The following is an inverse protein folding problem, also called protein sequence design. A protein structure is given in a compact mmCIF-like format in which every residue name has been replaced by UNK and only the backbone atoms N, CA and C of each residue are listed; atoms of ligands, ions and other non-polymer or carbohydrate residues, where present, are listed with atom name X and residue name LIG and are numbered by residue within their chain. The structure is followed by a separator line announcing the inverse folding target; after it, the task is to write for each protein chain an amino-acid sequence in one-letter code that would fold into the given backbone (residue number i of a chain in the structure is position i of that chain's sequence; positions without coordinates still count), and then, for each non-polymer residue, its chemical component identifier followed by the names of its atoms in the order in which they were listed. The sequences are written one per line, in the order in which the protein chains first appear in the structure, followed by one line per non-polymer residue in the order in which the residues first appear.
data_IF_252865986948
#
_entry.id   IF_252865986948
#
_cell.length_a   1.000
_cell.length_b   1.000
_cell.length_c   1.000
_cell.angle_alpha   90.00
_cell.angle_beta   90.00
_cell.angle_gamma   90.00
#
_symmetry.space_group_name_H-M   'P 1'
#
loop_
_entity.id
_entity.type
_entity.pdbx_description
1 polymer ?
#
# COMPACT_ATOMS: atom_id res chain seq x y z
N UNK A 1 -27.54 -5.57 11.07
CA UNK A 1 -28.53 -6.58 9.66
C UNK A 1 -27.21 -7.92 9.79
N UNK A 2 -27.79 -9.30 9.17
CA UNK A 2 -26.93 -10.16 9.06
C UNK A 2 -26.56 -10.13 6.97
N UNK A 3 -25.45 -10.21 7.18
CA UNK A 3 -24.69 -10.19 5.72
C UNK A 3 -25.35 -11.30 5.50
N UNK A 4 -25.82 -10.83 3.50
CA UNK A 4 -26.24 -11.91 3.04
C UNK A 4 -25.25 -12.78 2.39
N UNK A 5 -26.34 -14.14 2.01
CA UNK A 5 -24.93 -15.11 1.74
C UNK A 5 -24.65 -14.94 0.44
N UNK A 6 -24.96 -13.75 -0.19
CA UNK A 6 -24.32 -13.17 -1.49
C UNK A 6 -23.37 -12.61 -1.61
N UNK A 7 -23.32 -11.48 -0.39
CA UNK A 7 -22.18 -10.65 -0.21
C UNK A 7 -21.22 -11.74 0.71
N UNK A 8 -21.78 -12.40 1.35
CA UNK A 8 -20.04 -13.49 1.73
C UNK A 8 -19.60 -13.78 0.22
N UNK A 9 -20.16 -14.61 -0.57
CA UNK A 9 -19.72 -15.06 -1.47
C UNK A 9 -18.95 -14.35 -2.44
N UNK A 10 -19.43 -13.46 -3.17
CA UNK A 10 -18.74 -11.86 -3.68
C UNK A 10 -17.54 -11.58 -2.81
N UNK A 11 -17.46 -11.27 -1.80
CA UNK A 11 -16.60 -10.86 -0.26
C UNK A 11 -15.04 -12.45 -0.65
N UNK A 12 -15.98 -13.74 -0.90
CA UNK A 12 -14.62 -14.54 -1.36
C UNK A 12 -14.49 -14.67 -2.38
N UNK A 13 -15.00 -14.50 -3.17
CA UNK A 13 -14.01 -14.31 -4.66
C UNK A 13 -13.50 -13.25 -4.37
N UNK A 14 -13.99 -12.07 -4.39
CA UNK A 14 -12.86 -11.09 -4.23
C UNK A 14 -11.59 -11.16 -3.91
N UNK A 15 -11.60 -12.08 -2.51
CA UNK A 15 -10.42 -12.23 -1.57
C UNK A 15 -9.58 -13.53 -2.75
N UNK A 16 -10.16 -14.44 -3.21
CA UNK A 16 -9.85 -15.20 -4.45
C UNK A 16 -8.49 -14.11 -5.46
N UNK A 17 -9.37 -13.45 -5.84
CA UNK A 17 -8.78 -12.39 -7.39
C UNK A 17 -7.31 -11.53 -6.71
N UNK A 18 -7.57 -10.56 -5.35
CA UNK A 18 -6.77 -10.38 -4.74
C UNK A 18 -5.30 -11.05 -4.68
N UNK A 19 -5.34 -12.26 -3.95
CA UNK A 19 -4.63 -13.34 -4.37
C UNK A 19 -4.02 -13.56 -5.58
N UNK A 20 -4.53 -13.58 -6.53
CA UNK A 20 -3.73 -13.88 -7.98
C UNK A 20 -3.15 -12.40 -8.43
N UNK A 21 -3.72 -11.18 -7.71
CA UNK A 21 -2.96 -9.95 -7.81
C UNK A 21 -1.76 -10.08 -7.05
N UNK A 22 -1.62 -9.96 -5.85
CA UNK A 22 -0.53 -10.43 -5.01
C UNK A 22 0.86 -11.06 -5.63
N UNK A 23 0.11 -12.71 -6.55
CA UNK A 23 1.21 -13.27 -6.56
C UNK A 23 1.81 -12.80 -7.85
N UNK A 24 1.11 -11.77 -8.68
CA UNK A 24 1.48 -11.65 -10.00
C UNK A 24 3.04 -10.14 -9.40
N UNK A 25 2.08 -9.70 -8.13
CA UNK A 25 3.14 -8.44 -7.77
C UNK A 25 4.58 -8.74 -7.17
N UNK A 26 4.35 -9.94 -6.81
CA UNK A 26 5.77 -11.11 -6.44
C UNK A 26 6.79 -11.47 -7.47
N UNK A 27 6.24 -11.48 -8.34
CA UNK A 27 6.82 -11.62 -9.54
C UNK A 27 7.50 -10.47 -10.36
N UNK A 28 6.88 -9.40 -10.34
CA UNK A 28 7.17 -8.04 -10.91
C UNK A 28 7.90 -7.54 -10.54
N UNK A 29 7.98 -7.79 -8.65
CA UNK A 29 8.72 -6.56 -7.94
C UNK A 29 10.35 -7.35 -8.29
N UNK A 30 10.90 -8.59 -7.92
CA UNK A 30 12.37 -8.83 -8.48
C UNK A 30 12.92 -8.78 -9.89
N UNK A 31 12.20 -8.67 -10.71
CA UNK A 31 12.64 -8.43 -11.74
C UNK A 31 12.92 -7.19 -12.50
N UNK A 32 11.69 -6.43 -11.96
CA UNK A 32 12.10 -5.16 -11.87
C UNK A 32 13.44 -4.49 -11.00
N UNK A 33 13.61 -4.84 -9.89
CA UNK A 33 15.14 -4.72 -9.28
C UNK A 33 15.98 -5.48 -10.02
N UNK A 34 16.00 -6.39 -10.48
CA UNK A 34 16.87 -6.58 -11.68
C UNK A 34 17.63 -6.22 -12.62
N UNK A 35 16.32 -5.30 -13.08
CA UNK A 35 16.51 -5.08 -14.75
C UNK A 35 16.99 -3.37 -14.20
N UNK A 36 16.31 -2.76 -13.12
CA UNK A 36 17.47 -1.99 -12.41
C UNK A 36 19.18 -1.43 -11.86
N UNK A 37 19.39 -2.84 -12.27
CA UNK A 37 20.50 -2.87 -11.73
C UNK A 37 21.52 -3.31 -13.01
N UNK A 38 20.95 -4.22 -14.03
CA UNK A 38 21.56 -5.03 -15.38
C UNK A 38 20.14 -4.31 -16.50
N UNK A 39 20.53 -3.08 -17.10
CA UNK A 39 19.26 -3.23 -18.41
C UNK A 39 18.85 -3.56 -19.26
N UNK A 40 19.25 -5.42 -19.20
CA UNK A 40 19.26 -6.13 -19.95
C UNK A 40 18.17 -7.02 -20.01
N UNK A 41 17.29 -7.32 -21.05
CA UNK A 41 16.16 -8.60 -20.55
C UNK A 41 16.03 -9.03 -22.28
N UNK A 42 16.23 -10.39 -21.74
CA UNK A 42 16.37 -11.32 -23.01
C UNK A 42 14.60 -11.43 -23.80
N UNK A 43 14.22 -11.05 -24.68
CA UNK A 43 13.54 -11.25 -25.55
C UNK A 43 12.02 -12.71 -25.46
N UNK A 44 12.34 -13.60 -24.60
CA UNK A 44 11.95 -14.36 -24.02
C UNK A 44 10.94 -13.88 -22.14
N UNK A 45 11.93 -13.23 -21.54
CA UNK A 45 10.87 -12.59 -20.44
C UNK A 45 10.15 -11.44 -21.23
N UNK A 46 10.47 -10.30 -22.23
CA UNK A 46 9.21 -9.88 -22.90
C UNK A 46 8.32 -10.64 -22.87
N UNK A 47 8.08 -11.61 -23.82
CA UNK A 47 7.21 -12.16 -24.10
C UNK A 47 6.27 -12.84 -23.33
N UNK A 48 7.14 -13.39 -22.34
CA UNK A 48 6.52 -13.78 -20.43
C UNK A 48 5.66 -12.66 -19.93
N UNK A 49 6.41 -11.44 -19.70
CA UNK A 49 5.80 -10.45 -19.38
C UNK A 49 4.90 -9.68 -19.97
N UNK A 50 4.72 -9.85 -21.08
CA UNK A 50 3.53 -9.43 -22.04
C UNK A 50 2.24 -10.41 -21.44
N UNK A 51 2.34 -11.72 -21.63
CA UNK A 51 1.77 -12.81 -21.21
C UNK A 51 0.87 -12.45 -19.94
N UNK A 52 1.79 -12.03 -18.92
CA UNK A 52 1.42 -12.17 -17.62
C UNK A 52 0.70 -10.97 -17.79
N UNK A 53 0.85 -9.45 -18.22
CA UNK A 53 0.00 -7.89 -18.33
C UNK A 53 -1.03 -8.45 -18.62
N UNK A 54 -1.49 -9.51 -20.00
CA UNK A 54 -2.64 -10.05 -20.49
C UNK A 54 -3.67 -10.33 -19.46
N UNK A 55 -3.06 -11.53 -18.75
CA UNK A 55 -3.96 -11.80 -17.68
C UNK A 55 -3.83 -11.33 -16.07
N UNK A 56 -3.24 -10.54 -16.26
CA UNK A 56 -3.48 -9.34 -15.08
C UNK A 56 -4.52 -8.26 -15.18
N UNK A 57 -4.49 -7.91 -16.81
CA UNK A 57 -5.48 -7.01 -17.05
C UNK A 57 -6.97 -7.52 -16.85
N UNK A 58 -6.96 -9.06 -17.06
CA UNK A 58 -7.90 -9.58 -17.15
C UNK A 58 -8.90 -9.83 -15.34
N UNK A 59 -7.91 -10.28 -14.73
CA UNK A 59 -8.15 -10.33 -13.36
C UNK A 59 -8.20 -9.19 -12.60
N UNK A 60 -7.58 -8.12 -13.11
CA UNK A 60 -8.06 -6.86 -12.56
C UNK A 60 -9.40 -6.55 -12.79
N UNK A 61 -9.98 -6.61 -14.21
CA UNK A 61 -11.44 -6.53 -14.59
C UNK A 61 -12.50 -7.14 -13.66
N UNK A 62 -11.97 -8.32 -13.60
CA UNK A 62 -12.74 -9.28 -12.84
C UNK A 62 -13.08 -8.92 -11.36
N UNK A 63 -12.00 -8.28 -10.43
CA UNK A 63 -11.60 -7.63 -9.23
C UNK A 63 -12.53 -6.50 -9.20
N UNK A 64 -12.74 -5.78 -10.60
CA UNK A 64 -13.74 -4.46 -10.14
C UNK A 64 -15.13 -4.69 -10.56
N UNK A 65 -15.09 -5.83 -11.00
CA UNK A 65 -16.50 -6.39 -11.70
C UNK A 65 -17.19 -6.63 -10.30
N UNK A 66 -16.48 -7.38 -9.30
CA UNK A 66 -16.84 -8.42 -7.93
C UNK A 66 -16.88 -6.97 -6.87
N UNK A 67 -16.04 -5.84 -7.24
CA UNK A 67 -15.72 -4.53 -5.95
C UNK A 67 -17.09 -4.11 -6.30
N UNK A 68 -17.73 -3.84 -7.79
CA UNK A 68 -18.81 -3.12 -7.95
C UNK A 68 -20.26 -3.90 -7.48
N UNK A 69 -20.10 -5.57 -7.59
CA UNK A 69 -21.24 -6.10 -7.17
C UNK A 69 -21.60 -6.28 -5.59
N UNK A 70 -20.41 -5.94 -4.75
CA UNK A 70 -20.11 -5.65 -3.30
C UNK A 70 -20.98 -4.36 -2.71
N UNK A 71 -20.66 -3.49 -4.05
CA UNK A 71 -21.00 -1.99 -3.51
C UNK A 71 -22.36 -1.53 -3.74
N UNK A 72 -23.16 -2.36 -5.25
CA UNK A 72 -24.05 -2.44 -5.43
C UNK A 72 -25.44 -3.16 -4.61
N UNK A 73 -24.50 -3.99 -3.75
CA UNK A 73 -25.26 -5.07 -2.63
C UNK A 73 -25.26 -4.77 -1.37
N UNK A 74 -24.29 -3.56 -1.14
CA UNK A 74 -24.79 -3.11 0.73
C UNK A 74 -25.74 -1.69 0.50
N UNK A 75 -26.85 -1.49 1.12
CA UNK A 75 -27.61 -0.55 1.58
C UNK A 75 -27.19 -0.31 2.93
N UNK A 76 -26.41 1.21 2.19
CA UNK A 76 -26.22 2.51 2.69
C UNK A 76 -25.07 3.52 2.19
N UNK A 77 -25.34 4.39 1.50
CA UNK A 77 -24.56 5.69 1.77
C UNK A 77 -25.67 6.21 0.48
N UNK A 78 -26.85 6.23 0.62
CA UNK A 78 -27.79 8.10 0.67
C UNK A 78 -27.82 8.24 1.99
N UNK A 79 -26.86 9.05 1.79
CA UNK A 79 -26.47 10.24 3.62
C UNK A 79 -27.89 11.01 3.43
N UNK A 80 -28.84 10.92 3.45
CA UNK A 80 -29.82 11.92 4.61
C UNK A 80 -29.45 11.88 6.38
N UNK A 81 -28.19 12.84 6.63
CA UNK A 81 -28.33 13.03 8.13
C UNK A 81 -28.08 12.01 9.06
N UNK A 82 -26.85 12.49 10.19
CA UNK A 82 -26.59 12.15 11.45
C UNK A 82 -26.48 10.80 12.31
N UNK A 83 -24.91 11.02 12.45
CA UNK A 83 -23.95 10.68 13.74
C UNK A 83 -23.01 9.09 13.25
N UNK A 84 -22.04 9.45 13.02
CA UNK A 84 -20.53 9.01 13.64
C UNK A 84 -20.46 7.37 13.06
N UNK A 85 -20.26 7.63 11.81
CA UNK A 85 -19.50 6.70 11.55
C UNK A 85 -19.38 7.26 9.61
N UNK A 86 -18.04 7.72 9.73
CA UNK A 86 -17.40 7.94 8.56
C UNK A 86 -16.90 6.81 7.89
N UNK A 87 -17.91 6.31 7.17
CA UNK A 87 -17.77 5.55 6.08
C UNK A 87 -16.55 6.19 5.00
N UNK A 88 -15.45 4.82 5.05
CA UNK A 88 -13.97 5.34 4.24
C UNK A 88 -15.24 4.94 2.56
N UNK A 89 -15.35 5.88 1.90
CA UNK A 89 -15.71 6.39 0.40
C UNK A 89 -14.34 6.25 -0.13
N UNK A 90 -14.34 4.89 -0.76
CA UNK A 90 -12.88 4.83 -1.47
C UNK A 90 -11.86 5.45 -2.37
N UNK A 91 -12.29 6.90 -1.91
CA UNK A 91 -11.32 8.08 -2.98
C UNK A 91 -10.01 8.41 -1.21
N UNK A 92 -9.30 8.23 -1.82
CA UNK A 92 -8.02 8.69 -1.18
C UNK A 92 -8.12 10.00 -0.12
N UNK A 93 -8.05 9.92 1.45
CA UNK A 93 -8.07 11.09 1.83
C UNK A 93 -6.89 12.66 1.84
N UNK A 94 -5.92 12.25 0.53
CA UNK A 94 -5.16 13.00 0.44
C UNK A 94 -5.17 13.23 -0.62
N UNK A 95 -5.08 13.07 -2.08
CA UNK A 95 -5.19 13.31 -3.21
C UNK A 95 -6.87 12.99 -3.72
N UNK A 96 -7.46 12.55 -3.15
CA UNK A 96 -9.30 12.33 -3.84
C UNK A 96 -9.71 11.50 -4.74
N UNK A 97 -8.18 11.12 -5.55
CA UNK A 97 -8.53 9.81 -6.46
C UNK A 97 -8.64 8.98 -5.90
N UNK A 98 -9.47 7.64 -6.77
CA UNK A 98 -9.75 6.20 -6.15
C UNK A 98 -9.05 5.20 -6.03
N UNK A 99 -8.61 5.26 -4.38
CA UNK A 99 -7.25 4.45 -4.00
C UNK A 99 -7.07 4.81 -2.42
N UNK A 100 -6.80 3.87 -1.70
CA UNK A 100 -6.34 4.32 -0.39
C UNK A 100 -5.00 5.29 -0.25
N UNK A 101 -5.17 5.76 0.76
CA UNK A 101 -3.69 6.75 1.21
C UNK A 101 -2.73 5.69 1.00
N UNK A 102 -1.96 4.57 1.60
CA UNK A 102 -1.20 4.05 1.88
C UNK A 102 -0.73 3.37 0.56
N UNK A 103 -1.27 3.74 -0.72
CA UNK A 103 -1.03 3.68 -1.82
C UNK A 103 -1.02 4.74 -2.81
N UNK A 104 -1.13 5.79 -2.62
CA UNK A 104 -0.84 6.87 -3.25
C UNK A 104 0.44 7.46 -3.10
N UNK A 105 0.67 7.15 -4.36
CA UNK A 105 2.22 7.66 -5.21
C UNK A 105 2.26 9.01 -4.69
N UNK A 106 1.60 10.34 -4.99
CA UNK A 106 1.55 11.55 -4.52
C UNK A 106 1.62 12.25 -3.46
N UNK A 107 1.31 10.99 -2.20
CA UNK A 107 1.47 11.31 -0.79
C UNK A 107 2.77 10.58 -0.31
N UNK A 108 3.63 9.71 -1.06
CA UNK A 108 4.55 8.88 -0.79
C UNK A 108 5.72 9.24 -1.45
N UNK A 109 5.57 10.35 -2.21
CA UNK A 109 6.77 10.98 -2.69
C UNK A 109 6.89 12.12 -1.56
N UNK A 110 5.77 12.73 -1.00
CA UNK A 110 6.39 13.69 0.29
C UNK A 110 7.48 13.54 1.30
N UNK A 111 8.25 14.22 1.53
CA UNK A 111 9.07 14.04 2.53
C UNK A 111 8.32 13.49 4.09
N UNK A 112 9.00 13.06 4.67
CA UNK A 112 8.33 12.48 6.08
C UNK A 112 7.70 13.49 7.04
N UNK A 113 8.91 14.84 6.81
CA UNK A 113 8.00 15.69 7.55
C UNK A 113 6.72 16.47 6.65
N UNK A 114 6.96 16.61 5.51
CA UNK A 114 5.22 17.16 4.82
C UNK A 114 4.64 15.70 5.01
N UNK A 115 4.88 14.73 4.82
CA UNK A 115 3.30 13.80 5.25
C UNK A 115 2.85 13.58 6.64
N UNK A 116 3.67 14.60 7.40
CA UNK A 116 3.27 14.67 8.89
C UNK A 116 2.23 15.92 9.20
N UNK A 117 3.23 17.11 8.55
CA UNK A 117 2.47 18.41 8.09
C UNK A 117 0.86 17.77 7.33
N UNK A 118 0.91 17.09 6.49
CA UNK A 118 -0.30 16.76 5.68
C UNK A 118 -1.01 16.04 6.60
N UNK A 119 -0.91 15.19 7.20
CA UNK A 119 -2.06 13.99 7.84
C UNK A 119 -2.03 15.05 9.09
N UNK A 120 -1.81 16.11 9.53
CA UNK A 120 -2.79 17.02 10.36
C UNK A 120 -3.43 18.05 9.94
N UNK A 121 -2.71 18.67 8.85
CA UNK A 121 -3.76 20.03 8.13
C UNK A 121 -5.12 19.06 7.60
N UNK A 122 -4.73 17.55 7.16
CA UNK A 122 -6.13 17.07 6.47
C UNK A 122 -6.86 16.44 7.85
N UNK A 123 -6.89 16.30 9.11
CA UNK A 123 -7.39 16.00 10.20
C UNK A 123 -7.48 14.75 10.38
N UNK A 124 -6.15 14.11 9.70
CA UNK A 124 -6.12 12.44 9.63
C UNK A 124 -5.23 11.62 11.02
N UNK A 125 -5.93 10.62 11.55
CA UNK A 125 -5.04 10.20 12.59
C UNK A 125 -3.96 9.37 12.12
N UNK A 126 -2.69 9.97 13.11
CA UNK A 126 -1.61 9.86 12.54
C UNK A 126 -1.19 8.02 12.63
N UNK A 127 -1.95 7.28 12.94
CA UNK A 127 -2.18 6.11 13.32
C UNK A 127 -2.51 5.23 12.31
N UNK A 128 -3.89 5.43 11.81
CA UNK A 128 -4.46 4.90 10.70
C UNK A 128 -5.13 5.47 9.31
N UNK A 129 -4.59 6.66 9.73
CA UNK A 129 -4.84 8.08 8.16
C UNK A 129 -6.08 8.12 7.75
N UNK A 130 -6.85 7.78 9.19
CA UNK A 130 -8.29 7.99 8.39
C UNK A 130 -8.96 9.25 9.77
N UNK A 131 -10.02 10.09 8.89
CA UNK A 131 -10.78 11.08 10.30
C UNK A 131 -11.43 10.50 10.90
N UNK A 132 -11.83 11.28 11.44
CA UNK A 132 -12.86 11.10 12.65
C UNK A 132 -12.31 10.70 13.98
N UNK A 133 -11.00 10.40 14.36
CA UNK A 133 -10.37 10.40 15.91
C UNK A 133 -8.64 10.62 15.76
N UNK A 134 -8.39 10.61 16.96
CA UNK A 134 -6.58 10.94 17.07
C UNK A 134 -6.23 9.62 17.67
N UNK A 135 -4.83 9.72 17.44
CA UNK A 135 -3.79 8.55 17.93
C UNK A 135 -4.44 7.79 19.21
N UNK A 136 -4.91 8.92 19.87
CA UNK A 136 -4.88 8.21 21.66
C UNK A 136 -6.01 7.56 21.76
N UNK A 137 -7.13 8.05 20.97
CA UNK A 137 -8.41 6.73 20.83
C UNK A 137 -8.19 5.99 19.40
N UNK A 138 -7.42 5.80 18.89
CA UNK A 138 -7.37 4.75 17.76
C UNK A 138 -7.02 3.53 18.12
N UNK A 139 -7.90 2.55 17.74
CA UNK A 139 -8.41 1.18 17.87
C UNK A 139 -7.04 0.24 17.22
N UNK A 140 -6.79 0.88 16.07
CA UNK A 140 -5.79 -0.01 15.16
C UNK A 140 -4.56 -0.14 15.74
N UNK A 141 -4.04 -1.46 15.72
CA UNK A 141 -3.02 -1.77 15.98
C UNK A 141 -1.88 -0.74 15.78
N UNK A 142 -0.71 -0.45 16.95
CA UNK A 142 0.10 0.75 16.34
C UNK A 142 1.32 -0.15 15.98
N UNK A 143 2.43 0.52 15.30
CA UNK A 143 3.50 -0.14 14.23
C UNK A 143 4.32 0.24 15.46
N UNK A 144 4.35 0.90 16.09
CA UNK A 144 5.55 1.28 16.78
C UNK A 144 5.58 1.81 18.49
N UNK A 145 6.12 2.07 19.63
CA UNK A 145 5.61 2.29 20.47
C UNK A 145 4.81 3.63 20.41
N UNK A 146 5.04 4.93 19.63
CA UNK A 146 4.09 6.11 19.29
C UNK A 146 3.16 4.97 18.78
N UNK A 147 2.22 6.26 18.80
CA UNK A 147 0.81 5.49 18.22
C UNK A 147 1.09 6.25 16.88
N UNK A 148 1.41 5.93 15.74
CA UNK A 148 1.37 6.46 14.34
C UNK A 148 2.01 5.46 13.22
N UNK A 149 1.45 5.89 11.78
CA UNK A 149 1.83 4.92 10.95
C UNK A 149 3.23 4.24 10.63
N UNK A 150 3.71 3.46 9.62
CA UNK A 150 5.01 3.32 9.29
C UNK A 150 5.25 4.34 8.33
N UNK A 151 4.29 5.13 7.73
CA UNK A 151 4.60 6.06 6.71
C UNK A 151 5.42 7.45 7.34
N UNK A 152 4.63 7.56 8.58
CA UNK A 152 5.01 8.87 9.27
C UNK A 152 6.68 8.77 10.36
N UNK A 153 6.91 7.63 10.41
CA UNK A 153 8.26 7.24 11.29
C UNK A 153 9.25 7.43 10.39
N UNK A 154 10.23 8.62 11.21
CA UNK A 154 11.24 9.01 10.74
C UNK A 154 12.29 7.48 10.74
N UNK A 155 12.06 7.22 9.34
CA UNK A 155 13.38 6.00 8.54
C UNK A 155 14.91 6.83 9.23
N UNK A 156 15.34 6.19 9.79
CA UNK A 156 16.99 6.26 9.43
C UNK A 156 17.21 6.05 7.82
N UNK A 157 16.92 6.82 7.09
CA UNK A 157 17.66 6.87 5.36
C UNK A 157 17.62 7.69 4.97
N UNK A 158 18.14 8.38 4.54
CA UNK A 158 18.42 9.33 3.35
C UNK A 158 19.16 10.94 4.15
N UNK A 159 20.18 10.70 4.32
CA UNK A 159 21.27 11.22 4.22
C UNK A 159 22.17 11.25 5.44
N UNK A 160 23.27 10.28 5.23
CA UNK A 160 24.43 10.41 5.89
C UNK A 160 25.52 9.56 4.89
N UNK A 161 26.18 10.40 4.70
CA UNK A 161 27.38 10.11 3.82
C UNK A 161 28.22 8.75 4.56
N UNK A 162 28.56 8.45 3.02
CA UNK A 162 29.89 7.01 2.94
C UNK A 162 30.67 6.69 4.03
N UNK A 163 30.95 7.28 5.23
CA UNK A 163 31.57 7.07 5.78
C UNK A 163 31.89 6.19 7.14
N UNK A 164 30.67 5.47 6.63
CA UNK A 164 30.82 4.02 8.26
C UNK A 164 30.26 3.20 7.38
N UNK A 165 30.71 2.81 6.02
CA UNK A 165 30.45 1.69 5.31
C UNK A 165 31.97 1.48 5.49
N UNK A 166 32.75 1.94 5.65
CA UNK A 166 34.67 1.97 5.60
C UNK A 166 35.23 1.55 6.93
N UNK A 167 34.07 1.62 7.71
CA UNK A 167 34.53 1.05 8.86
C UNK A 167 34.37 -0.44 9.05
N UNK A 168 33.68 -1.41 8.25
CA UNK A 168 32.51 -2.22 8.55
C UNK A 168 33.50 -3.13 7.44
N UNK A 169 33.94 -2.23 6.25
CA UNK A 169 35.21 -2.93 5.59
C UNK A 169 36.19 -3.10 6.35
N UNK A 170 36.81 -2.42 6.92
CA UNK A 170 38.14 -2.51 7.00
C UNK A 170 38.47 -3.14 8.34
N UNK A 171 37.18 -4.00 8.96
CA UNK A 171 37.47 -5.47 10.19
C UNK A 171 37.25 -6.53 9.22
N UNK A 172 36.82 -6.72 8.15
CA UNK A 172 37.07 -8.16 6.93
C UNK A 172 37.87 -7.55 5.87
N UNK A 173 39.27 -7.13 6.04
CA UNK A 173 40.37 -6.93 5.06
C UNK A 173 41.81 -7.30 6.44
N UNK A 174 41.24 -8.80 7.40
CA UNK A 174 42.34 -9.26 8.05
C UNK A 174 42.13 -10.29 8.40
N UNK A 175 42.01 -11.32 7.41
CA UNK A 175 42.20 -12.46 6.83
C UNK A 175 42.26 -13.59 5.98
N UNK A 176 42.81 -12.08 4.96
CA UNK A 176 44.03 -13.03 4.05
C UNK A 176 45.15 -13.38 4.73
N UNK A 177 45.99 -14.88 4.49
CA UNK A 177 47.39 -15.28 4.82
C UNK A 177 47.60 -15.84 5.59
N UNK A 178 47.07 -17.35 5.59
CA UNK A 178 48.38 -18.36 5.39
C UNK A 178 47.78 -19.85 5.06
#
# INVERSE_FOLDING_TARGET
MPETTELRELTRKRGGVNHKLTNFVKHVVPMYNAFKINPSLDDEVIIELQNRLDKLEIIYNEFEGIQLEIESLSPDDVLEDSSHVVAFNGKCNFCKKLHKIYTCKEFLQLSIDDRIAKVSELNLCKNCLCPGHESAGCKARSFCKQKHNKLLHPTVTGKKSVEEAESFASLYVSNDIE
#
